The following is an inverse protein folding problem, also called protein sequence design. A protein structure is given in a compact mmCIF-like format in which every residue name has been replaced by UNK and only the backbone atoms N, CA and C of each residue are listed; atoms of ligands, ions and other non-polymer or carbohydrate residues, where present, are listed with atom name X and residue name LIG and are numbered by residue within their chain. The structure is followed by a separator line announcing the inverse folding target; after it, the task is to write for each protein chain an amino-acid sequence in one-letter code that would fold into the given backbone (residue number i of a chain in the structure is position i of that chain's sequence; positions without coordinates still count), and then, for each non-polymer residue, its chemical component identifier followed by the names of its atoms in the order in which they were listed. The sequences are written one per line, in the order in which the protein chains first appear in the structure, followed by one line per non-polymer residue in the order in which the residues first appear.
data_IF_205664819350
#
_entry.id   IF_205664819350
#
_cell.length_a   1.000
_cell.length_b   1.000
_cell.length_c   1.000
_cell.angle_alpha   90.00
_cell.angle_beta   90.00
_cell.angle_gamma   90.00
#
_symmetry.space_group_name_H-M   'P 1'
#
loop_
_entity.id
_entity.type
_entity.pdbx_description
1 polymer ?
#
# COMPACT_ATOMS: atom_id res chain seq x y z
N UNK A 1 -0.83 -1.84 3.56
CA UNK A 1 0.32 -0.44 3.20
C UNK A 1 -0.50 0.40 3.16
N UNK A 2 -0.33 1.65 4.40
CA UNK A 2 -0.98 2.25 3.93
C UNK A 2 -0.41 3.63 2.96
N UNK A 3 -1.17 4.31 2.35
CA UNK A 3 -0.25 5.45 0.95
C UNK A 3 -1.28 6.74 0.90
N UNK A 4 -1.91 7.56 2.18
CA UNK A 4 -2.43 8.55 2.22
C UNK A 4 -1.26 9.64 2.72
N UNK A 5 -1.76 11.00 2.38
CA UNK A 5 -1.41 12.18 2.30
C UNK A 5 -1.18 12.01 4.00
N UNK A 6 -0.23 12.62 4.58
CA UNK A 6 -0.22 12.81 6.27
C UNK A 6 -1.53 13.72 6.31
N UNK A 7 -1.87 13.45 7.53
CA UNK A 7 -2.63 14.39 8.08
C UNK A 7 -4.58 13.98 7.61
N UNK A 8 -4.75 12.85 6.87
CA UNK A 8 -5.66 12.37 6.28
C UNK A 8 -6.46 11.74 7.44
N UNK A 9 -5.35 11.08 8.43
CA UNK A 9 -5.77 10.49 9.40
C UNK A 9 -6.66 11.26 10.18
N UNK A 10 -6.05 12.09 10.83
CA UNK A 10 -6.04 13.66 11.95
C UNK A 10 -7.51 14.07 11.49
N UNK A 11 -7.61 14.65 10.31
CA UNK A 11 -8.63 15.09 9.27
C UNK A 11 -9.92 14.58 9.61
N UNK A 12 -9.72 13.86 9.08
CA UNK A 12 -11.38 12.37 8.51
C UNK A 12 -10.99 11.27 9.40
N UNK A 13 -10.84 10.71 10.13
CA UNK A 13 -10.61 9.66 10.51
C UNK A 13 -10.10 8.19 9.64
N UNK A 14 -9.50 8.24 8.60
CA UNK A 14 -9.61 7.50 7.18
C UNK A 14 -8.27 7.73 6.98
N UNK A 15 -7.83 6.12 6.24
CA UNK A 15 -6.69 5.95 5.99
C UNK A 15 -7.22 5.42 4.20
N UNK A 16 -6.00 5.51 3.52
CA UNK A 16 -6.16 5.09 2.33
C UNK A 16 -5.25 3.71 2.18
N UNK A 17 -5.18 2.86 2.01
CA UNK A 17 -4.78 1.61 2.00
C UNK A 17 -4.50 0.33 1.09
N UNK A 18 -3.50 -0.08 0.61
CA UNK A 18 -3.41 -1.33 -0.14
C UNK A 18 -3.13 -2.34 0.37
N UNK A 19 -4.25 -3.65 0.16
CA UNK A 19 -4.07 -4.91 0.69
C UNK A 19 -2.30 -5.72 0.09
N UNK A 20 -1.91 -6.45 1.22
CA UNK A 20 -0.86 -6.75 0.91
C UNK A 20 -1.27 -8.55 1.23
N UNK A 21 -0.24 -9.19 -0.33
CA UNK A 21 -0.52 -10.19 -0.49
C UNK A 21 0.51 -11.27 0.05
N UNK A 22 0.85 -12.73 0.29
CA UNK A 22 1.86 -13.72 0.14
C UNK A 22 2.69 -12.94 -0.85
N UNK A 23 3.88 -13.58 -0.81
CA UNK A 23 5.03 -13.44 -1.79
C UNK A 23 4.30 -14.35 -2.82
N UNK A 24 4.62 -14.45 -4.21
CA UNK A 24 4.21 -15.54 -4.75
C UNK A 24 2.74 -15.90 -4.85
N UNK A 25 1.59 -15.30 -4.23
CA UNK A 25 0.42 -15.31 -4.66
C UNK A 25 -0.36 -14.49 -5.95
N UNK A 26 0.54 -13.36 -6.69
CA UNK A 26 0.34 -12.99 -8.34
C UNK A 26 1.31 -12.68 -8.95
N UNK A 27 1.25 -13.23 -9.86
CA UNK A 27 2.38 -12.66 -11.09
C UNK A 27 3.04 -11.14 -10.73
N UNK A 28 4.53 -10.88 -10.62
CA UNK A 28 4.74 -9.46 -10.98
C UNK A 28 4.29 -8.78 -12.45
N UNK A 29 3.20 -8.27 -12.15
CA UNK A 29 2.17 -7.25 -13.18
C UNK A 29 2.50 -5.86 -13.76
N UNK A 30 1.74 -5.71 -14.51
CA UNK A 30 1.42 -3.54 -14.70
C UNK A 30 0.99 -3.47 -13.14
N UNK A 31 0.33 -4.22 -12.65
CA UNK A 31 -0.86 -4.11 -11.21
C UNK A 31 -0.55 -4.07 -9.80
N UNK A 32 0.63 -4.91 -9.96
CA UNK A 32 1.73 -5.98 -9.03
C UNK A 32 2.74 -5.76 -8.53
N UNK A 33 3.08 -5.13 -7.61
CA UNK A 33 4.61 -4.87 -6.92
C UNK A 33 4.67 -5.59 -5.82
N UNK A 34 5.95 -6.23 -5.87
CA UNK A 34 7.08 -6.78 -4.98
C UNK A 34 7.65 -6.68 -4.01
N UNK A 35 7.66 -6.63 -2.98
CA UNK A 35 7.89 -5.46 -1.93
C UNK A 35 8.96 -7.15 -1.25
N UNK A 36 9.86 -6.39 -0.88
CA UNK A 36 11.57 -6.67 -0.15
C UNK A 36 11.76 -6.48 1.38
N UNK A 37 11.20 -4.95 1.15
CA UNK A 37 11.57 -4.90 2.98
C UNK A 37 10.42 -3.70 3.26
N UNK A 38 10.00 -3.54 4.36
CA UNK A 38 10.73 -4.14 5.74
C UNK A 38 9.91 -5.92 6.01
N UNK A 39 8.74 -5.76 5.03
CA UNK A 39 8.13 -7.72 5.05
C UNK A 39 7.72 -7.63 3.53
N UNK A 40 8.36 -8.59 2.99
CA UNK A 40 7.98 -9.93 2.01
C UNK A 40 7.06 -9.30 1.32
N UNK A 41 6.30 -9.27 0.57
CA UNK A 41 4.60 -9.36 0.38
C UNK A 41 4.38 -8.86 -1.70
N UNK A 42 3.57 -8.75 -2.04
CA UNK A 42 3.22 -8.41 -3.07
C UNK A 42 1.98 -7.45 -2.82
N UNK A 43 1.82 -6.46 -3.41
CA UNK A 43 1.22 -5.62 -3.29
C UNK A 43 0.48 -6.01 -4.39
N UNK A 44 -1.08 -5.15 -4.54
CA UNK A 44 -2.01 -5.55 -5.88
C UNK A 44 -2.73 -4.01 -6.01
N UNK A 45 -2.32 -3.18 -6.85
CA UNK A 45 -2.71 -1.98 -6.92
C UNK A 45 -4.45 -1.74 -6.87
N UNK A 46 -5.22 -2.35 -7.47
CA UNK A 46 -6.52 -2.67 -8.19
C UNK A 46 -7.17 -2.96 -6.37
N UNK A 47 -6.55 -3.45 -5.78
CA UNK A 47 -6.77 -3.53 -3.99
C UNK A 47 -6.62 -2.61 -3.33
N UNK A 48 -6.91 -1.04 -3.54
CA UNK A 48 -7.11 0.25 -2.80
C UNK A 48 -8.41 0.22 -2.21
N UNK A 49 -8.21 0.59 -0.51
CA UNK A 49 -9.41 0.56 0.31
C UNK A 49 -8.98 1.61 0.88
N UNK A 50 -10.58 2.44 1.27
CA UNK A 50 -10.31 3.28 2.35
C UNK A 50 -10.85 2.36 3.70
N UNK A 51 -9.86 3.01 4.51
CA UNK A 51 -10.48 2.35 5.75
C UNK A 51 -10.30 3.33 7.29
N UNK A 52 -11.06 3.23 8.03
CA UNK A 52 -11.03 3.32 9.23
C UNK A 52 -9.63 3.82 10.69
N UNK A 53 -9.30 4.99 10.23
CA UNK A 53 -7.68 5.45 11.07
C UNK A 53 -7.44 4.70 11.97
N UNK A 54 -8.71 4.40 13.44
CA UNK A 54 -8.95 3.65 14.76
C UNK A 54 -8.32 2.16 14.50
N UNK A 55 -8.37 1.29 13.39
CA UNK A 55 -8.07 -0.19 13.04
C UNK A 55 -6.90 0.16 13.17
N UNK A 56 -5.82 0.62 13.08
CA UNK A 56 -4.42 0.56 12.93
C UNK A 56 -4.46 0.97 14.52
N UNK A 57 -4.70 2.00 15.31
CA UNK A 57 -4.07 2.30 17.08
C UNK A 57 -3.64 1.28 17.59
N UNK A 58 -4.05 -0.61 17.15
CA UNK A 58 -3.36 -1.38 17.81
C UNK A 58 -2.93 -2.00 16.89
N UNK A 59 -2.22 -2.11 15.25
CA UNK A 59 -1.38 -2.77 14.83
C UNK A 59 -0.48 -2.35 14.89
N UNK A 60 0.35 -3.40 14.29
CA UNK A 60 2.42 -3.54 14.23
C UNK A 60 2.33 -2.71 13.29
N UNK A 61 3.60 -1.64 13.23
CA UNK A 61 3.67 -0.99 12.36
C UNK A 61 5.42 -1.82 12.45
N UNK A 62 4.96 -2.49 10.77
CA UNK A 62 6.45 -2.94 10.31
C UNK A 62 7.61 -2.27 9.98
N UNK A 63 7.20 -0.79 9.34
CA UNK A 63 8.02 0.06 9.05
C UNK A 63 8.11 -0.02 7.55
N UNK A 64 8.53 1.89 6.72
CA UNK A 64 7.78 1.87 5.68
C UNK A 64 9.71 1.48 4.55
N UNK A 65 8.62 1.67 3.28
CA UNK A 65 8.94 0.88 1.97
C UNK A 65 10.64 1.68 1.73
N UNK A 66 11.24 1.22 1.12
CA UNK A 66 12.07 2.10 0.57
C UNK A 66 11.31 3.01 -0.69
N UNK A 67 12.80 4.57 -1.13
CA UNK A 67 12.27 4.84 -2.16
C UNK A 67 12.11 4.12 -3.55
N UNK A 68 12.94 3.20 -4.19
CA UNK A 68 13.08 2.61 -5.06
C UNK A 68 11.42 1.70 -5.25
N UNK A 69 10.97 1.12 -4.18
CA UNK A 69 10.02 0.69 -3.90
C UNK A 69 8.28 1.33 -3.79
N UNK A 70 8.38 2.52 -3.30
CA UNK A 70 7.60 3.52 -3.47
C UNK A 70 7.52 4.14 -4.68
N UNK A 71 8.36 4.30 -5.96
CA UNK A 71 8.29 4.42 -7.26
C UNK A 71 7.48 3.62 -7.86
N UNK A 72 7.72 2.14 -7.52
CA UNK A 72 6.65 1.03 -8.14
C UNK A 72 5.71 1.29 -7.86
N UNK A 73 5.66 1.21 -6.82
CA UNK A 73 3.63 1.41 -5.82
C UNK A 73 2.87 2.30 -6.66
N UNK A 74 3.51 3.83 -7.00
CA UNK A 74 3.15 4.92 -7.06
C UNK A 74 2.92 4.63 -9.09
N UNK A 75 4.25 4.35 -9.62
CA UNK A 75 3.51 4.14 -10.45
C UNK A 75 2.36 2.72 -11.09
N UNK A 76 2.32 2.26 -10.12
CA UNK A 76 1.25 0.54 -10.44
C UNK A 76 -0.18 1.32 -9.83
N UNK A 77 -0.16 2.65 -9.16
CA UNK A 77 -1.61 3.13 -8.92
C UNK A 77 -1.80 4.02 -9.65
N UNK A 78 -0.95 4.96 -10.48
CA UNK A 78 -1.50 5.69 -11.61
C UNK A 78 -1.49 4.99 -12.56
N UNK A 79 -1.15 3.74 -13.15
CA UNK A 79 -1.60 2.76 -13.91
C UNK A 79 -3.02 2.39 -13.86
N UNK A 80 -3.46 1.91 -12.66
CA UNK A 80 -5.06 1.56 -11.91
C UNK A 80 -5.67 2.82 -12.25
N UNK A 81 -5.63 3.77 -11.65
CA UNK A 81 -6.45 5.21 -11.52
C UNK A 81 -6.55 5.99 -12.91
N UNK A 82 -5.78 5.25 -14.13
CA UNK A 82 -5.80 6.45 -15.36
C UNK A 82 -5.15 7.60 -15.42
N UNK A 83 -4.11 7.84 -14.72
CA UNK A 83 -3.34 9.01 -13.95
C UNK A 83 -2.00 8.75 -14.71
#
# INVERSE_FOLDING_TARGET
MIVSLDGLAEAYGAVVALVLHAPAAHPDTAMSVRLTSPLEASVVAVNLLQLSAPRFETATLHGNIGPEQLTLVDNALRAVLDL
#
